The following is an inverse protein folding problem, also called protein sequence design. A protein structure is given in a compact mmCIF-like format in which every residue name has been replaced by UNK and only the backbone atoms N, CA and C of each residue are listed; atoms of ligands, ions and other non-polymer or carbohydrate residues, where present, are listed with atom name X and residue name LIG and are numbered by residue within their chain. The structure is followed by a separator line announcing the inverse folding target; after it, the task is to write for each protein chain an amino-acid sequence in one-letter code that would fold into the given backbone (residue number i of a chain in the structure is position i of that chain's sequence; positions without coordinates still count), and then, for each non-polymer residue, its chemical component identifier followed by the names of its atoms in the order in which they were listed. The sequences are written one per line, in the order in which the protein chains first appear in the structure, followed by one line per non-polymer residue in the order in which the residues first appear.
data_IF_074639345885
#
_entry.id   IF_074639345885
#
_cell.length_a   1.000
_cell.length_b   1.000
_cell.length_c   1.000
_cell.angle_alpha   90.00
_cell.angle_beta   90.00
_cell.angle_gamma   90.00
#
_symmetry.space_group_name_H-M   'P 1'
#
loop_
_entity.id
_entity.type
_entity.pdbx_description
1 polymer ?
#
# COMPACT_ATOMS: atom_id res chain seq x y z
N UNK A 1 -17.64 5.24 -8.39
CA UNK A 1 -16.75 4.45 -9.22
C UNK A 1 -16.66 3.43 -8.70
N UNK A 2 -17.05 2.18 -8.97
CA UNK A 2 -16.57 1.22 -8.11
C UNK A 2 -15.23 0.56 -7.82
N UNK A 3 -14.98 0.39 -6.82
CA UNK A 3 -13.41 0.09 -6.46
C UNK A 3 -13.67 -1.52 -6.72
N UNK A 4 -12.65 -1.44 -7.45
CA UNK A 4 -12.18 -3.04 -7.96
C UNK A 4 -10.88 -3.20 -6.96
N UNK A 5 -11.03 -3.75 -5.89
CA UNK A 5 -9.54 -4.62 -5.34
C UNK A 5 -8.62 -5.28 -5.72
N UNK A 6 -7.32 -5.19 -5.62
CA UNK A 6 -6.48 -6.15 -6.63
C UNK A 6 -5.52 -6.51 -5.54
N UNK A 7 -4.90 -7.60 -5.09
CA UNK A 7 -4.19 -8.00 -4.02
C UNK A 7 -2.81 -8.65 -5.10
N UNK A 8 -1.78 -7.84 -4.22
CA UNK A 8 -0.41 -7.97 -4.84
C UNK A 8 0.39 -8.56 -3.73
N UNK A 9 0.92 -9.79 -4.15
CA UNK A 9 1.68 -10.91 -3.33
C UNK A 9 3.31 -10.58 -2.86
N UNK A 10 3.93 -10.26 -4.00
CA UNK A 10 4.95 -9.41 -3.96
C UNK A 10 5.48 -7.87 -3.49
N UNK A 11 6.42 -7.69 -2.50
CA UNK A 11 6.75 -6.11 -2.41
C UNK A 11 6.71 -5.27 -3.72
N UNK A 12 8.33 -6.43 -4.88
CA UNK A 12 8.56 -5.67 -5.91
C UNK A 12 7.13 -5.77 -6.54
N UNK A 13 6.42 -5.98 -6.92
CA UNK A 13 5.09 -5.47 -7.46
C UNK A 13 4.47 -4.46 -7.16
N UNK A 14 4.72 -4.40 -5.63
CA UNK A 14 3.69 -3.67 -5.11
C UNK A 14 4.29 -1.92 -5.26
N UNK A 15 6.06 -2.22 -5.17
CA UNK A 15 6.70 -0.64 -5.35
C UNK A 15 6.39 -0.51 -6.52
N UNK A 16 6.11 -0.97 -8.00
CA UNK A 16 5.86 -0.69 -8.92
C UNK A 16 4.76 -0.15 -9.00
N UNK A 17 3.81 -0.66 -8.55
CA UNK A 17 2.52 0.30 -8.65
C UNK A 17 2.44 1.46 -7.55
N UNK A 18 3.42 1.41 -6.69
CA UNK A 18 3.57 3.06 -5.73
C UNK A 18 4.13 4.28 -7.21
N UNK A 19 4.63 3.57 -7.66
CA UNK A 19 5.34 4.45 -8.36
C UNK A 19 4.96 4.93 -9.70
N UNK A 20 3.90 4.69 -10.05
CA UNK A 20 2.66 4.88 -11.30
C UNK A 20 2.36 6.44 -10.87
N UNK A 21 2.35 6.92 -12.16
CA UNK A 21 1.96 8.19 -12.29
C UNK A 21 0.36 8.56 -11.89
N UNK A 22 0.02 7.04 -11.88
CA UNK A 22 -1.38 7.49 -11.86
C UNK A 22 -2.05 6.73 -10.01
N UNK A 23 -0.75 6.91 -9.41
CA UNK A 23 -0.65 6.35 -7.66
C UNK A 23 -1.35 7.77 -7.51
N UNK A 24 -2.25 7.93 -6.62
CA UNK A 24 -2.49 8.96 -6.19
C UNK A 24 -2.52 9.00 -4.23
N UNK A 25 -2.38 8.04 -3.52
CA UNK A 25 -2.13 8.16 -2.21
C UNK A 25 -1.68 6.67 -1.96
N UNK A 26 -1.30 6.14 -0.82
CA UNK A 26 -1.39 5.22 -0.33
C UNK A 26 -2.02 5.27 1.24
N UNK A 27 -2.55 4.21 1.80
CA UNK A 27 -3.03 4.33 3.28
C UNK A 27 -2.32 2.66 4.05
N UNK A 28 -2.27 3.19 4.66
CA UNK A 28 -1.35 2.12 5.96
C UNK A 28 -2.16 1.78 6.49
N UNK A 29 -3.32 0.49 6.78
CA UNK A 29 -4.13 -0.01 7.62
C UNK A 29 -3.09 -0.58 8.47
N UNK A 30 -2.88 -0.51 10.25
CA UNK A 30 -2.49 -1.06 10.74
C UNK A 30 -3.82 -2.61 11.74
N UNK A 31 -4.23 -3.51 11.17
CA UNK A 31 -4.71 -4.46 11.92
C UNK A 31 -3.88 -5.38 12.94
N UNK A 32 -4.48 -5.83 14.19
CA UNK A 32 -4.00 -6.65 15.03
C UNK A 32 -2.84 -7.68 14.78
N UNK A 33 -3.11 -8.32 13.61
CA UNK A 33 -2.19 -9.59 13.22
C UNK A 33 -1.11 -8.99 11.74
N UNK A 34 -1.61 -7.87 11.02
CA UNK A 34 -0.81 -8.02 10.37
C UNK A 34 -1.13 -6.24 9.36
N UNK A 35 -0.18 -5.54 8.38
CA UNK A 35 -0.58 -4.31 8.23
C UNK A 35 -0.62 -4.63 6.52
N UNK A 36 -1.64 -3.58 6.01
CA UNK A 36 -2.20 -3.72 4.84
C UNK A 36 -1.80 -2.37 4.39
N UNK A 37 -0.73 -2.56 3.20
CA UNK A 37 -0.76 -1.17 2.31
C UNK A 37 -1.35 -0.78 0.89
N UNK A 38 -2.53 0.38 1.29
CA UNK A 38 -3.60 -0.05 -0.31
C UNK A 38 -2.85 1.60 -0.70
N UNK A 39 -2.48 1.39 -2.13
CA UNK A 39 -2.61 2.18 -3.14
C UNK A 39 -3.55 2.12 -4.18
N UNK A 40 -3.81 3.83 -4.00
CA UNK A 40 -5.62 4.21 -4.59
C UNK A 40 -4.61 4.63 -6.15
N UNK A 41 -5.39 3.81 -7.33
CA UNK A 41 -4.73 4.58 -8.22
C UNK A 41 -5.96 5.10 -8.86
N UNK A 42 -6.15 5.19 -10.35
CA UNK A 42 -7.48 5.78 -11.28
C UNK A 42 -8.35 5.00 -10.93
N UNK A 43 -8.07 3.74 -11.39
CA UNK A 43 -9.05 2.40 -11.52
C UNK A 43 -9.25 1.41 -10.18
N UNK A 44 -8.08 1.22 -9.97
CA UNK A 44 -7.88 -0.14 -8.96
C UNK A 44 -7.13 0.46 -7.56
N UNK A 45 -7.65 -0.59 -6.58
CA UNK A 45 -7.19 -0.14 -5.08
C UNK A 45 -6.25 -1.21 -5.21
N UNK A 46 -4.69 -1.45 -4.92
CA UNK A 46 -4.16 -2.44 -4.99
C UNK A 46 -3.70 -2.57 -3.01
N UNK A 47 -3.77 -4.02 -2.79
CA UNK A 47 -3.56 -3.60 -1.45
C UNK A 47 -2.08 -5.33 -1.60
N UNK A 48 -1.29 -4.48 -0.65
CA UNK A 48 -0.24 -5.64 -0.08
C UNK A 48 -0.39 -5.87 0.90
N UNK A 49 -0.80 -7.55 1.70
CA UNK A 49 -0.95 -7.37 3.15
C UNK A 49 0.85 -7.99 3.43
N UNK A 50 1.10 -7.28 4.75
CA UNK A 50 2.50 -7.90 5.39
C UNK A 50 1.61 -7.96 6.87
N UNK A 51 1.85 -9.39 6.94
CA UNK A 51 2.22 -10.42 8.14
C UNK A 51 3.04 -10.04 9.29
N UNK A 52 4.65 -9.50 8.79
CA UNK A 52 5.75 -9.47 9.28
C UNK A 52 5.96 -7.85 9.80
N UNK A 53 5.33 -7.87 11.34
CA UNK A 53 5.43 -6.56 11.54
C UNK A 53 7.16 -5.72 11.89
N UNK A 54 8.05 -6.55 11.89
CA UNK A 54 9.02 -5.85 12.27
C UNK A 54 9.50 -5.12 10.45
N UNK A 55 9.23 -5.77 9.45
CA UNK A 55 9.13 -5.36 8.41
C UNK A 55 8.61 -4.20 7.60
N UNK A 56 7.60 -3.54 8.53
CA UNK A 56 6.80 -2.77 8.26
C UNK A 56 7.26 -1.62 8.42
N UNK A 57 8.49 -1.06 8.95
CA UNK A 57 8.94 0.08 8.90
C UNK A 57 10.38 0.52 7.74
N UNK A 58 10.77 -1.07 7.34
CA UNK A 58 11.51 -1.38 5.73
C UNK A 58 10.33 -0.82 4.74
N UNK A 59 9.38 -0.93 4.67
CA UNK A 59 8.40 -0.91 3.40
C UNK A 59 7.88 0.28 3.85
N UNK A 60 7.68 1.23 4.64
CA UNK A 60 7.41 2.42 4.22
C UNK A 60 8.47 3.41 4.18
N UNK A 61 9.77 3.36 4.41
CA UNK A 61 10.65 3.78 4.15
C UNK A 61 11.24 3.53 2.42
N UNK A 62 10.84 2.63 2.09
CA UNK A 62 11.02 2.55 0.24
C UNK A 62 9.65 2.88 -0.10
N UNK A 63 8.82 3.70 0.25
CA UNK A 63 7.63 4.08 -0.65
C UNK A 63 7.82 5.38 -0.88
N UNK A 64 7.25 5.75 -2.08
CA UNK A 64 7.77 7.14 -2.86
C UNK A 64 8.03 8.62 -2.27
N UNK A 65 8.34 9.37 -2.05
CA UNK A 65 7.94 10.71 -1.02
C UNK A 65 6.81 10.94 -1.73
N UNK A 66 6.51 11.37 -2.75
CA UNK A 66 5.65 12.18 -3.80
C UNK A 66 4.31 11.31 -3.60
N UNK A 67 4.50 10.36 -3.27
CA UNK A 67 2.59 9.84 -2.91
C UNK A 67 2.73 9.89 -1.27
N UNK A 68 1.38 10.50 -1.32
CA UNK A 68 0.68 11.26 -0.05
C UNK A 68 0.41 9.53 0.49
N UNK A 69 0.91 9.63 1.82
CA UNK A 69 0.91 8.66 3.05
C UNK A 69 0.02 8.60 4.26
N UNK A 70 -1.48 7.85 4.01
CA UNK A 70 -2.43 8.20 4.84
C UNK A 70 -2.38 7.17 6.01
N UNK A 71 -2.09 6.98 7.25
CA UNK A 71 -2.07 6.09 8.53
C UNK A 71 -3.59 5.64 9.17
N UNK A 72 -3.95 4.45 9.43
CA UNK A 72 -5.09 4.59 9.67
C UNK A 72 -4.81 3.12 10.63
N UNK A 73 -5.43 3.74 12.42
CA UNK A 73 -5.14 2.75 12.87
C UNK A 73 -6.59 2.35 13.50
N UNK A 74 -6.75 0.63 13.35
CA UNK A 74 -8.24 0.19 13.76
C UNK A 74 -8.00 0.01 15.24
#
# INVERSE_FOLDING_TARGET
MQIMPVLVQNVRDFLTHANRPDARKVTIKRNKNNVKFKIRCSRYLYVYVLNDLENVDRIKAILPINLAKDEIKK
#
